data_IF_018961000844
#
_entry.id   IF_018961000844
#
_cell.length_a   1.000
_cell.length_b   1.000
_cell.length_c   1.000
_cell.angle_alpha   90.00
_cell.angle_beta   90.00
_cell.angle_gamma   90.00
#
_symmetry.space_group_name_H-M   'P 1'
#
loop_
_entity.id
_entity.type
_entity.pdbx_description
1 polymer ?
#
# COMPACT_ATOMS: atom_id res chain seq x y z
N UNK A 1 27.66 9.46 2.80
CA UNK A 1 25.86 10.46 4.09
C UNK A 1 25.66 9.42 4.19
N UNK A 2 25.65 9.37 5.63
CA UNK A 2 25.21 8.16 6.55
C UNK A 2 23.64 8.87 7.12
N UNK A 3 22.69 8.61 6.97
CA UNK A 3 21.49 9.00 7.74
C UNK A 3 21.59 7.99 8.76
N UNK A 4 21.51 8.28 10.24
CA UNK A 4 21.21 7.91 11.60
C UNK A 4 19.67 8.69 12.06
N UNK A 5 18.55 8.01 12.15
CA UNK A 5 17.51 8.51 13.32
C UNK A 5 17.31 7.49 13.99
N UNK A 6 17.62 7.94 15.45
CA UNK A 6 17.19 6.76 16.53
C UNK A 6 16.30 7.47 16.95
N UNK A 7 15.20 7.31 16.81
CA UNK A 7 13.95 7.11 17.95
C UNK A 7 13.23 5.75 17.95
N UNK A 8 12.83 5.35 18.61
CA UNK A 8 12.02 4.42 19.06
C UNK A 8 12.01 3.61 20.01
N UNK A 9 13.33 3.89 21.15
CA UNK A 9 13.46 3.17 21.90
C UNK A 9 12.73 3.55 23.89
N UNK A 10 11.51 3.80 23.67
CA UNK A 10 11.08 3.96 25.18
C UNK A 10 9.37 3.43 24.92
N UNK A 11 9.25 2.71 23.68
CA UNK A 11 8.13 1.65 23.86
C UNK A 11 8.05 -0.02 24.49
N UNK A 12 9.76 -0.33 25.10
CA UNK A 12 10.04 -1.30 24.51
C UNK A 12 10.10 -2.79 25.81
N UNK A 13 9.40 -2.81 26.48
CA UNK A 13 9.06 -3.15 27.85
C UNK A 13 8.13 -3.94 27.93
N UNK A 14 7.20 -4.32 27.28
CA UNK A 14 6.08 -5.08 27.83
C UNK A 14 5.63 -6.12 27.29
N UNK A 15 6.97 -6.91 26.26
CA UNK A 15 6.97 -8.65 26.19
C UNK A 15 8.09 -8.64 25.29
N UNK A 16 8.83 -9.56 25.97
CA UNK A 16 10.44 -10.33 25.93
C UNK A 16 10.57 -11.59 24.74
N UNK A 17 9.18 -11.56 25.16
CA UNK A 17 8.81 -13.32 24.62
C UNK A 17 8.52 -13.51 22.83
N UNK A 18 7.93 -12.23 22.17
CA UNK A 18 7.75 -12.49 20.57
C UNK A 18 8.90 -12.07 19.95
N UNK A 19 10.10 -11.83 20.55
CA UNK A 19 12.00 -12.00 19.15
C UNK A 19 12.88 -13.28 19.49
N UNK A 20 12.03 -14.53 19.79
CA UNK A 20 12.40 -15.79 19.98
C UNK A 20 12.52 -16.03 18.16
N UNK A 21 13.26 -16.23 17.95
CA UNK A 21 13.64 -17.29 16.25
C UNK A 21 12.26 -18.04 15.95
N UNK A 22 12.49 -19.10 16.90
CA UNK A 22 11.41 -20.44 17.05
C UNK A 22 9.86 -19.64 17.02
N UNK A 23 9.69 -18.56 17.27
CA UNK A 23 7.62 -17.87 17.20
C UNK A 23 7.85 -17.15 15.94
N UNK A 24 8.92 -16.76 15.38
CA UNK A 24 8.62 -16.22 14.18
C UNK A 24 7.84 -17.27 13.34
N UNK A 25 8.49 -18.28 13.33
CA UNK A 25 7.36 -19.66 12.30
C UNK A 25 6.29 -19.42 12.58
N UNK A 26 5.49 -19.00 13.56
CA UNK A 26 4.71 -19.32 13.82
C UNK A 26 3.42 -18.00 13.23
N UNK A 27 4.29 -17.48 12.88
CA UNK A 27 3.44 -16.08 12.27
C UNK A 27 3.23 -16.44 11.19
N UNK A 28 2.33 -17.09 10.81
CA UNK A 28 1.54 -17.64 9.31
C UNK A 28 0.91 -16.52 8.58
N UNK A 29 0.26 -15.71 9.69
CA UNK A 29 -1.28 -15.30 9.07
C UNK A 29 -0.99 -14.19 7.70
N UNK A 30 -0.22 -13.67 7.25
CA UNK A 30 0.54 -12.47 6.31
C UNK A 30 0.43 -14.20 5.31
N UNK A 31 1.32 -15.47 5.22
CA UNK A 31 1.46 -15.86 4.32
C UNK A 31 -0.07 -16.91 3.73
N UNK A 32 -1.17 -16.85 5.23
CA UNK A 32 -2.07 -17.58 4.56
C UNK A 32 -3.28 -16.63 3.69
N UNK A 33 -3.05 -15.05 4.24
CA UNK A 33 -3.46 -14.18 3.64
C UNK A 33 -2.92 -13.99 2.21
N UNK A 34 -1.72 -14.16 1.79
CA UNK A 34 -1.29 -14.25 0.84
C UNK A 34 -1.41 -15.25 -0.25
N UNK A 35 -1.69 -16.21 0.11
CA UNK A 35 -1.99 -17.62 -0.61
C UNK A 35 -3.84 -17.21 -0.67
N UNK A 36 -4.59 -17.10 0.21
CA UNK A 36 -5.68 -16.76 -0.46
C UNK A 36 -5.80 -15.68 -1.27
N UNK A 37 -5.54 -14.69 -1.19
CA UNK A 37 -5.17 -13.44 -2.16
C UNK A 37 -4.84 -14.11 -3.46
N UNK A 38 -4.21 -14.95 -3.35
CA UNK A 38 -3.38 -15.48 -4.87
C UNK A 38 -4.33 -16.70 -5.56
N UNK A 39 -4.97 -17.25 -4.48
CA UNK A 39 -5.94 -18.26 -5.01
C UNK A 39 -7.18 -17.63 -5.38
N UNK A 40 -7.35 -16.09 -5.74
CA UNK A 40 -8.58 -15.41 -6.12
C UNK A 40 -8.46 -15.38 -7.50
N UNK A 41 -9.63 -15.07 -8.05
CA UNK A 41 -9.39 -14.92 -9.11
C UNK A 41 -9.19 -13.14 -9.87
N UNK A 42 -8.12 -12.57 -9.33
CA UNK A 42 -7.21 -11.33 -9.02
C UNK A 42 -5.95 -11.08 -10.27
N UNK A 43 -6.07 -10.24 -10.99
CA UNK A 43 -4.75 -10.04 -11.81
C UNK A 43 -4.17 -8.87 -10.83
N UNK A 44 -2.73 -9.04 -10.44
CA UNK A 44 -1.59 -8.30 -9.92
C UNK A 44 -1.31 -7.42 -11.36
N UNK A 45 -1.13 -6.05 -10.77
CA UNK A 45 -0.47 -5.24 -11.98
C UNK A 45 0.73 -4.76 -12.21
N UNK A 46 1.56 -4.79 -12.65
CA UNK A 46 2.94 -4.01 -12.19
C UNK A 46 2.77 -2.68 -12.31
N UNK A 47 3.87 -2.26 -11.48
CA UNK A 47 3.80 -1.17 -11.11
C UNK A 47 4.36 -0.34 -12.73
N UNK A 48 4.21 1.54 -12.88
CA UNK A 48 4.44 1.74 -13.92
C UNK A 48 6.13 2.58 -13.48
N UNK A 49 6.62 2.54 -14.95
CA UNK A 49 8.35 2.69 -15.09
C UNK A 49 8.26 4.39 -14.96
N UNK A 50 7.64 5.39 -15.03
CA UNK A 50 7.18 6.47 -15.63
C UNK A 50 7.40 6.85 -14.34
N UNK A 51 7.93 7.64 -13.14
CA UNK A 51 7.87 7.80 -11.69
C UNK A 51 7.58 9.81 -11.85
N UNK A 52 7.89 10.09 -13.20
CA UNK A 52 7.55 11.64 -13.61
C UNK A 52 6.08 11.56 -13.62
N UNK A 53 5.20 10.65 -14.08
CA UNK A 53 3.69 10.97 -14.22
C UNK A 53 3.23 10.61 -13.03
N UNK A 54 4.25 9.70 -11.94
CA UNK A 54 3.31 9.66 -10.61
C UNK A 54 3.64 11.07 -9.71
N UNK A 55 4.65 11.61 -9.44
CA UNK A 55 5.27 12.75 -9.07
C UNK A 55 4.56 13.66 -9.68
N UNK A 56 4.00 13.91 -10.99
CA UNK A 56 3.14 14.95 -11.60
C UNK A 56 1.60 14.84 -10.83
N UNK A 57 0.94 13.50 -10.65
CA UNK A 57 -0.60 13.19 -9.75
C UNK A 57 -0.11 13.99 -8.41
N UNK A 58 0.95 13.16 -7.84
CA UNK A 58 1.22 13.85 -6.51
C UNK A 58 0.89 15.33 -6.16
N UNK A 59 1.71 16.28 -7.57
CA UNK A 59 1.45 17.81 -7.33
C UNK A 59 0.28 18.22 -7.77
N UNK A 60 -0.57 16.89 -8.61
CA UNK A 60 -1.96 17.60 -9.19
C UNK A 60 -3.03 17.67 -7.88
N UNK A 61 -3.06 16.56 -7.59
CA UNK A 61 -4.39 15.77 -6.77
C UNK A 61 -3.72 15.54 -4.94
N UNK A 62 -2.35 16.31 -4.69
CA UNK A 62 -2.00 16.42 -3.35
C UNK A 62 -2.05 15.41 -2.66
N UNK A 63 -1.69 14.25 -3.11
CA UNK A 63 -1.43 12.45 -2.74
C UNK A 63 -0.06 12.38 -2.03
N UNK A 64 0.09 11.41 -1.46
CA UNK A 64 1.15 10.66 -1.24
C UNK A 64 1.33 10.18 -2.29
N UNK A 65 2.79 9.63 -2.30
CA UNK A 65 3.52 8.68 -3.59
C UNK A 65 2.93 7.46 -3.53
N UNK A 66 2.50 6.73 -2.82
CA UNK A 66 1.88 5.39 -2.49
C UNK A 66 0.61 5.43 -3.49
N UNK A 67 -0.54 6.46 -3.39
CA UNK A 67 -1.61 6.44 -3.65
C UNK A 67 -2.20 7.43 -5.29
N UNK A 68 -0.25 8.39 -5.30
CA UNK A 68 -0.48 8.77 -6.50
C UNK A 68 0.19 7.56 -7.56
N UNK A 69 0.61 6.56 -7.55
CA UNK A 69 1.30 5.31 -7.81
C UNK A 69 0.24 4.43 -8.39
N UNK A 70 -0.95 4.23 -7.37
CA UNK A 70 -2.26 3.53 -7.49
C UNK A 70 -3.01 4.34 -8.66
N UNK A 71 -2.73 5.63 -8.75
CA UNK A 71 -3.57 6.47 -9.78
C UNK A 71 -2.86 5.78 -11.05
N UNK A 72 -1.95 6.36 -11.22
CA UNK A 72 -0.71 6.26 -12.35
C UNK A 72 -1.10 4.89 -12.81
N UNK A 73 -1.22 3.83 -12.02
CA UNK A 73 -1.91 2.12 -13.04
C UNK A 73 -3.02 2.37 -13.43
N UNK A 74 -3.56 3.25 -12.03
CA UNK A 74 -5.33 2.68 -12.82
C UNK A 74 -5.02 3.65 -14.50
N UNK A 75 -4.95 4.74 -14.61
CA UNK A 75 -5.02 5.46 -15.63
C UNK A 75 -4.25 4.88 -17.07
N UNK A 76 -3.34 3.87 -16.62
CA UNK A 76 -2.36 3.24 -17.74
C UNK A 76 -3.01 1.92 -18.27
N UNK A 77 -4.13 1.62 -17.54
CA UNK A 77 -4.88 0.31 -17.28
C UNK A 77 -6.49 0.58 -18.00
N UNK A 78 -7.05 2.29 -17.45
CA UNK A 78 -7.96 2.67 -18.20
C UNK A 78 -9.16 2.33 -17.28
N UNK A 79 -8.27 1.97 -15.70
CA UNK A 79 -9.58 1.74 -14.67
C UNK A 79 -10.22 2.77 -13.84
N UNK A 80 -11.49 3.09 -13.71
CA UNK A 80 -12.08 3.74 -13.02
C UNK A 80 -12.30 4.02 -11.88
N UNK A 81 -12.04 2.88 -11.28
CA UNK A 81 -12.96 2.29 -10.07
C UNK A 81 -12.39 1.44 -9.17
N UNK A 82 -12.25 2.07 -7.58
CA UNK A 82 -10.83 1.59 -7.07
C UNK A 82 -12.15 1.69 -5.75
N UNK A 83 -11.97 0.06 -5.31
CA UNK A 83 -12.37 -0.31 -3.75
C UNK A 83 -11.50 -0.13 -2.97
N UNK A 84 -11.59 1.06 -1.85
CA UNK A 84 -10.97 1.60 -1.14
C UNK A 84 -11.73 2.24 -0.08
N UNK A 85 -11.12 1.89 1.15
CA UNK A 85 -11.64 3.13 2.68
C UNK A 85 -10.65 4.07 2.40
N UNK A 86 -9.84 4.51 1.30
CA UNK A 86 -8.84 6.38 1.33
C UNK A 86 -10.08 6.98 0.40
N UNK A 87 -10.19 7.92 1.51
CA UNK A 87 -11.11 8.91 0.73
C UNK A 87 -10.08 9.84 0.22
N UNK A 88 -8.58 9.71 0.05
CA UNK A 88 -7.91 10.51 -0.79
C UNK A 88 -8.01 10.23 -1.77
N UNK A 89 -8.37 9.35 -2.74
CA UNK A 89 -8.98 9.38 -3.82
C UNK A 89 -10.08 9.86 -4.61
N UNK A 90 -11.20 10.52 -3.99
CA UNK A 90 -11.94 11.18 -4.38
C UNK A 90 -11.55 12.40 -5.24
N UNK A 91 -10.16 12.90 -5.03
CA UNK A 91 -9.81 14.15 -5.32
C UNK A 91 -9.36 14.09 -6.55
N UNK A 92 -9.54 12.93 -7.21
CA UNK A 92 -8.96 12.73 -8.90
C UNK A 92 -10.65 12.32 -9.43
N UNK A 93 -11.06 13.33 -10.12
CA UNK A 93 -12.19 13.56 -10.46
C UNK A 93 -12.98 11.87 -11.28
N UNK A 94 -11.90 11.43 -12.38
CA UNK A 94 -11.93 10.12 -13.07
C UNK A 94 -12.16 9.14 -12.52
N UNK A 95 -11.98 8.88 -10.73
CA UNK A 95 -12.14 7.76 -10.30
C UNK A 95 -13.15 7.63 -9.61
N UNK A 96 -13.93 6.35 -8.91
CA UNK A 96 -15.12 6.25 -8.48
C UNK A 96 -14.94 5.57 -7.50
N UNK A 97 -14.80 6.35 -6.26
CA UNK A 97 -14.37 5.15 -4.38
C UNK A 97 -15.59 4.26 -4.26
N UNK A 98 -15.51 3.22 -4.69
CA UNK A 98 -16.55 2.24 -4.39
C UNK A 98 -16.68 1.69 -2.66
N UNK A 99 -17.56 1.85 -1.94
CA UNK A 99 -17.82 1.09 -0.52
C UNK A 99 -18.41 0.01 -0.80
N UNK A 100 -18.11 -1.21 0.22
CA UNK A 100 -19.16 -1.80 0.75
C UNK A 100 -20.88 -1.52 1.29
N UNK A 101 -21.25 -2.15 0.66
CA UNK A 101 -22.80 -1.47 1.30
C UNK A 101 -23.41 -2.63 2.76
#
# INVERSE_FOLDING_TARGET
>A
MYILMPIYFSMWHSNRNIWKTEKIYELTTCWDALNKILSMNITVLDTPMDFNLVMNICREYKLLTRDALHVSVMRTHGITQIATNDGDFKKVPEISVLTPS
#
